data_IF_803388040646
#
_entry.id   IF_803388040646
#
_cell.length_a   1.000
_cell.length_b   1.000
_cell.length_c   1.000
_cell.angle_alpha   90.00
_cell.angle_beta   90.00
_cell.angle_gamma   90.00
#
_symmetry.space_group_name_H-M   'P 1'
#
loop_
_entity.id
_entity.type
_entity.pdbx_description
1 polymer ?
#
# COMPACT_ATOMS: atom_id res chain seq x y z
N UNK A 1 4.83 17.58 -1.92
CA UNK A 1 6.12 17.55 -2.16
C UNK A 1 6.83 17.28 -0.55
N UNK A 2 5.87 16.26 0.72
CA UNK A 2 6.55 15.79 1.40
C UNK A 2 7.03 14.61 1.63
N UNK A 3 7.16 13.48 0.26
CA UNK A 3 7.93 12.73 0.05
C UNK A 3 9.74 13.32 -0.23
N UNK A 4 9.90 14.43 -0.39
CA UNK A 4 11.01 15.00 -0.24
C UNK A 4 11.86 15.27 0.98
N UNK A 5 10.83 15.19 2.04
CA UNK A 5 11.19 15.60 3.42
C UNK A 5 11.58 14.59 4.30
N UNK A 6 12.67 14.50 4.49
CA UNK A 6 13.29 13.93 5.48
C UNK A 6 13.31 14.23 6.92
N UNK A 7 12.18 14.72 7.06
CA UNK A 7 11.85 15.39 8.49
C UNK A 7 10.60 13.80 8.57
N UNK A 8 10.59 13.46 10.33
CA UNK A 8 9.51 13.14 10.67
C UNK A 8 8.49 13.36 10.83
N UNK A 9 7.41 12.52 10.43
CA UNK A 9 6.38 13.19 9.89
C UNK A 9 5.65 14.16 11.65
N UNK A 10 4.70 14.72 11.55
CA UNK A 10 4.02 15.68 12.82
C UNK A 10 3.35 14.36 13.23
N UNK A 11 2.72 14.80 14.38
CA UNK A 11 2.18 13.43 14.97
C UNK A 11 0.71 13.15 14.34
N UNK A 12 0.31 12.20 14.56
CA UNK A 12 -0.95 12.02 14.06
C UNK A 12 -2.63 12.75 14.45
N UNK A 13 -2.30 12.84 15.88
CA UNK A 13 -3.18 13.58 16.22
C UNK A 13 -3.95 15.12 16.05
N UNK A 14 -2.52 15.35 15.42
CA UNK A 14 -2.83 16.80 14.39
C UNK A 14 -3.15 17.25 12.96
N UNK A 15 -4.45 17.99 12.94
CA UNK A 15 -4.77 18.26 11.68
C UNK A 15 -3.38 19.16 11.16
N UNK A 16 -3.41 19.07 9.98
CA UNK A 16 -1.77 19.47 9.30
C UNK A 16 -2.30 21.25 8.40
N UNK A 17 -2.09 22.12 8.25
CA UNK A 17 -2.76 23.29 7.66
C UNK A 17 -3.28 22.72 5.96
N UNK A 18 -2.28 22.58 5.56
CA UNK A 18 -1.75 21.68 3.75
C UNK A 18 -2.87 20.39 3.63
N UNK A 19 -2.76 20.11 4.81
CA UNK A 19 -3.57 18.11 4.18
C UNK A 19 -4.73 18.60 3.51
N UNK A 20 -4.66 17.49 3.12
CA UNK A 20 -6.03 17.23 1.44
C UNK A 20 -6.77 16.08 2.32
N UNK A 21 -7.66 16.23 1.99
CA UNK A 21 -8.46 14.96 2.10
C UNK A 21 -9.17 13.97 1.25
N UNK A 22 -8.82 12.96 0.82
CA UNK A 22 -8.90 12.51 -0.27
C UNK A 22 -10.25 11.13 -0.15
N UNK A 23 -11.13 11.56 -0.62
CA UNK A 23 -12.34 11.12 -0.84
C UNK A 23 -12.58 9.83 -2.18
N UNK A 24 -12.83 8.93 -1.55
CA UNK A 24 -13.16 7.72 -3.08
C UNK A 24 -14.19 6.94 -2.76
N UNK A 25 -15.39 6.58 -3.84
CA UNK A 25 -16.38 6.01 -3.72
C UNK A 25 -16.23 4.47 -3.84
N UNK A 26 -16.42 3.62 -3.84
CA UNK A 26 -16.41 2.18 -4.22
C UNK A 26 -16.51 1.87 -5.61
N UNK A 27 -15.60 0.81 -5.73
CA UNK A 27 -14.78 1.31 -6.97
C UNK A 27 -13.71 1.79 -7.37
N UNK A 28 -13.49 2.96 -6.67
CA UNK A 28 -12.13 3.78 -6.95
C UNK A 28 -10.66 3.25 -6.30
N UNK A 29 -9.77 3.54 -7.25
CA UNK A 29 -8.65 3.22 -6.84
C UNK A 29 -7.73 4.80 -6.17
N UNK A 30 -7.00 4.87 -5.14
CA UNK A 30 -6.08 6.28 -5.12
C UNK A 30 -4.58 5.47 -5.50
N UNK A 31 -3.89 5.95 -6.13
CA UNK A 31 -2.49 5.78 -6.49
C UNK A 31 -1.48 7.00 -6.02
N UNK A 32 -0.44 6.89 -5.08
CA UNK A 32 0.13 7.45 -4.65
C UNK A 32 1.53 7.19 -3.91
N UNK A 33 2.91 7.79 -4.10
CA UNK A 33 3.62 7.53 -3.42
C UNK A 33 4.09 7.47 -2.05
N UNK A 34 4.28 6.02 -1.78
CA UNK A 34 4.14 5.70 -0.41
C UNK A 34 5.30 6.31 0.72
N UNK A 35 6.09 7.14 0.04
CA UNK A 35 6.87 8.61 0.75
C UNK A 35 6.35 9.89 1.27
N UNK A 36 4.76 9.71 0.94
CA UNK A 36 3.98 11.17 0.80
C UNK A 36 3.87 10.90 2.74
N UNK A 37 3.26 11.88 3.16
CA UNK A 37 2.86 12.05 4.19
C UNK A 37 1.33 11.66 4.20
N UNK A 38 0.58 10.40 5.05
CA UNK A 38 -0.73 10.19 4.84
C UNK A 38 -1.05 9.58 5.84
N UNK A 39 -2.50 9.63 6.38
CA UNK A 39 -3.02 8.99 7.52
C UNK A 39 -4.22 8.21 6.92
N UNK A 40 -4.68 7.61 7.40
CA UNK A 40 -6.05 7.11 7.62
C UNK A 40 -7.17 7.68 8.37
N UNK A 41 -8.35 8.51 8.08
CA UNK A 41 -8.68 9.28 9.34
C UNK A 41 -10.10 8.37 9.71
N UNK A 42 -10.30 8.63 10.94
CA UNK A 42 -11.64 7.03 11.69
C UNK A 42 -12.82 7.20 10.99
N UNK A 43 -13.12 6.02 11.11
CA UNK A 43 -14.83 5.71 9.78
C UNK A 43 -15.62 6.43 11.23
N UNK A 44 -16.58 7.24 10.49
CA UNK A 44 -17.39 8.18 11.93
C UNK A 44 -18.89 7.84 11.16
N UNK A 45 -19.35 6.96 10.34
CA UNK A 45 -20.02 6.05 9.57
C UNK A 45 -20.53 5.07 10.17
N UNK A 46 -21.95 4.84 10.03
CA UNK A 46 -21.97 3.60 10.75
C UNK A 46 -22.09 2.10 9.68
N UNK A 47 -21.33 2.23 9.46
CA UNK A 47 -21.39 1.43 7.82
C UNK A 47 -19.76 1.30 8.09
N UNK A 48 -19.76 -0.53 7.59
CA UNK A 48 -18.16 -0.71 7.19
C UNK A 48 -17.23 -0.24 6.52
N UNK A 49 -16.79 0.06 6.11
CA UNK A 49 -14.86 1.13 5.46
C UNK A 49 -14.48 0.16 4.82
N UNK A 50 -14.28 -1.02 3.99
CA UNK A 50 -13.08 -1.99 3.42
C UNK A 50 -12.02 -0.84 2.75
N UNK A 51 -11.12 -1.51 2.67
CA UNK A 51 -9.95 -0.99 1.73
C UNK A 51 -9.39 -2.00 1.19
N UNK A 52 -9.15 -2.48 0.30
CA UNK A 52 -7.58 -2.96 -0.20
C UNK A 52 -6.16 -2.58 -0.35
N UNK A 53 -5.87 -3.17 0.04
CA UNK A 53 -4.03 -1.57 0.07
C UNK A 53 -3.09 -2.57 -0.44
N UNK A 54 -2.56 -1.89 -1.67
CA UNK A 54 -1.46 -2.73 -2.23
C UNK A 54 -0.23 -1.54 -2.94
N UNK A 55 1.20 -2.37 -2.53
CA UNK A 55 2.26 -2.14 -2.25
C UNK A 55 2.91 -2.61 -3.77
N UNK A 56 3.10 -1.30 -3.96
CA UNK A 56 4.17 -1.81 -5.53
C UNK A 56 5.44 -1.53 -5.10
N UNK A 57 7.09 -1.88 -5.41
CA UNK A 57 8.03 -1.93 -5.30
C UNK A 57 9.06 -2.46 -6.27
N UNK A 58 10.42 -1.86 -6.37
CA UNK A 58 11.22 -2.47 -7.30
C UNK A 58 11.48 -3.76 -6.68
N UNK A 59 11.97 -4.58 -7.51
CA UNK A 59 12.08 -6.28 -7.34
C UNK A 59 13.59 -6.16 -6.50
N UNK A 60 14.19 -5.21 -7.06
CA UNK A 60 15.30 -5.11 -5.90
C UNK A 60 15.32 -4.99 -4.29
N UNK A 61 14.12 -4.41 -3.72
CA UNK A 61 13.68 -4.11 -2.72
C UNK A 61 12.95 -5.53 -1.94
N UNK A 62 13.83 -5.60 -1.09
CA UNK A 62 13.18 -6.85 0.26
C UNK A 62 11.49 -6.72 0.33
N UNK A 63 10.40 -7.50 0.35
CA UNK A 63 9.31 -7.47 0.70
C UNK A 63 8.94 -7.04 1.60
N UNK A 64 8.09 -6.58 2.44
CA UNK A 64 7.73 -6.15 3.23
C UNK A 64 6.68 -7.00 4.30
N UNK A 65 5.90 -7.52 3.02
CA UNK A 65 5.23 -8.85 3.53
C UNK A 65 5.58 -9.96 3.51
N UNK A 66 5.23 -11.22 4.32
CA UNK A 66 5.58 -12.38 3.81
C UNK A 66 4.43 -12.90 3.54
N UNK A 67 4.22 -13.79 2.09
CA UNK A 67 3.31 -14.25 1.10
C UNK A 67 3.24 -15.97 1.85
N UNK A 68 2.90 -15.82 3.12
CA UNK A 68 2.68 -17.29 3.59
C UNK A 68 1.01 -17.79 3.05
N UNK A 69 0.70 -18.94 2.96
CA UNK A 69 -0.71 -19.41 2.41
C UNK A 69 -0.98 -19.95 1.65
N UNK A 70 -1.87 -21.10 1.60
CA UNK A 70 -2.63 -21.75 1.06
C UNK A 70 -2.66 -21.27 -0.65
N UNK A 71 -3.11 -19.99 -1.03
CA UNK A 71 -2.86 -19.26 -2.23
C UNK A 71 -1.94 -18.73 -2.44
N UNK A 72 -0.96 -18.13 -1.67
CA UNK A 72 0.61 -18.38 -2.00
C UNK A 72 1.31 -19.12 -2.43
N UNK A 73 0.99 -20.05 -1.75
CA UNK A 73 1.81 -21.66 -2.17
C UNK A 73 1.31 -21.74 -3.16
N UNK A 74 0.22 -21.81 -3.87
CA UNK A 74 -0.43 -22.04 -5.26
C UNK A 74 0.09 -21.42 -5.91
N UNK A 75 0.03 -20.35 -6.08
CA UNK A 75 0.73 -19.26 -7.20
C UNK A 75 1.77 -19.31 -7.04
N UNK A 76 3.21 -19.58 -6.27
CA UNK A 76 4.43 -19.71 -6.47
C UNK A 76 4.87 -21.15 -7.25
N UNK A 77 3.64 -22.06 -7.06
CA UNK A 77 3.81 -23.23 -7.85
C UNK A 77 3.49 -23.10 -8.93
N UNK A 78 2.06 -22.81 -9.46
CA UNK A 78 1.48 -23.25 -10.60
C UNK A 78 0.62 -21.72 -11.01
N UNK A 79 1.59 -20.80 -10.53
CA UNK A 79 1.07 -19.15 -11.06
C UNK A 79 1.54 -19.19 -12.83
N UNK A 80 1.45 -17.59 -13.10
CA UNK A 80 2.31 -17.51 -14.23
C UNK A 80 3.19 -17.00 -13.88
N UNK A 81 4.56 -16.15 -15.01
CA UNK A 81 5.36 -15.32 -14.31
C UNK A 81 5.15 -14.57 -14.04
N UNK A 82 4.42 -13.45 -14.33
CA UNK A 82 4.04 -12.14 -13.78
C UNK A 82 3.23 -12.67 -12.29
N UNK A 83 2.45 -13.31 -11.66
CA UNK A 83 2.22 -13.59 -10.84
C UNK A 83 3.18 -14.29 -9.53
N UNK A 84 4.39 -15.00 -10.22
CA UNK A 84 5.48 -15.36 -9.21
C UNK A 84 6.43 -13.79 -8.78
N UNK A 85 6.48 -12.75 -10.30
CA UNK A 85 6.97 -11.71 -9.83
C UNK A 85 6.33 -11.12 -8.89
N UNK A 86 5.44 -11.05 -8.97
CA UNK A 86 4.49 -10.07 -7.66
C UNK A 86 4.40 -10.70 -6.74
N UNK A 87 4.79 -11.88 -6.82
CA UNK A 87 5.03 -12.33 -5.53
C UNK A 87 6.61 -12.42 -4.86
N UNK A 88 7.29 -12.09 -5.27
CA UNK A 88 9.16 -11.89 -5.44
C UNK A 88 9.87 -13.09 -5.32
N UNK A 89 9.07 -13.75 -5.91
CA UNK A 89 9.51 -15.44 -6.27
C UNK A 89 10.54 -15.20 -7.49
N UNK A 90 10.52 -14.22 -8.46
CA UNK A 90 11.54 -14.36 -10.12
C UNK A 90 12.18 -13.28 -9.71
N UNK A 91 13.53 -13.65 -9.23
CA UNK A 91 14.26 -11.59 -9.44
C UNK A 91 14.60 -12.43 -11.34
N UNK A 92 14.36 -11.00 -11.90
CA UNK A 92 14.54 -11.03 -13.19
C UNK A 92 15.93 -10.19 -13.40
N UNK A 93 17.07 -10.07 -12.43
CA UNK A 93 18.51 -9.76 -12.88
C UNK A 93 19.64 -10.46 -12.90
#
# INVERSE_FOLDING_TARGET
GSHKALFKPPSQDIDFPDQKLILAKPGQAIIFNGWLYHRGLGNKSNSKRRVCLMCYQNSWMKSRETFDGPVSSKLKNNGTDLQKLLLGEVDKW
#
